data_IF_787714241024
#
_entry.id   IF_787714241024
#
_cell.length_a   1.000
_cell.length_b   1.000
_cell.length_c   1.000
_cell.angle_alpha   90.00
_cell.angle_beta   90.00
_cell.angle_gamma   90.00
#
_symmetry.space_group_name_H-M   'P 1'
#
loop_
_entity.id
_entity.type
_entity.pdbx_description
1 polymer ?
#
# COMPACT_ATOMS: atom_id res chain seq x y z
N UNK A 1 14.77 15.88 -3.29
CA UNK A 1 13.75 15.15 -2.35
C UNK A 1 13.21 15.80 -1.74
N UNK A 2 14.00 16.07 -0.47
CA UNK A 2 13.16 16.91 0.77
C UNK A 2 12.71 18.30 0.63
N UNK A 3 12.60 18.71 -0.45
CA UNK A 3 12.35 20.28 -0.52
C UNK A 3 10.90 19.80 -0.94
N UNK A 4 10.46 19.00 -1.64
CA UNK A 4 8.72 18.84 -1.91
C UNK A 4 8.25 18.26 -0.73
N UNK A 5 9.08 17.38 0.60
CA UNK A 5 8.29 17.29 1.14
C UNK A 5 7.87 18.12 2.39
N UNK A 6 8.82 19.19 2.40
CA UNK A 6 8.81 20.91 3.62
C UNK A 6 7.76 21.57 2.90
N UNK A 7 7.89 21.70 1.37
CA UNK A 7 6.71 22.78 0.77
C UNK A 7 5.16 21.97 0.80
N UNK A 8 4.57 20.36 0.71
CA UNK A 8 3.64 19.77 1.05
C UNK A 8 3.12 19.89 2.58
N UNK A 9 4.20 20.05 3.25
CA UNK A 9 4.47 20.06 5.34
C UNK A 9 3.87 21.66 5.43
N UNK A 10 4.42 22.37 4.76
CA UNK A 10 4.14 23.92 4.82
C UNK A 10 2.36 24.12 4.42
N UNK A 11 2.21 23.47 3.66
CA UNK A 11 0.86 23.75 2.85
C UNK A 11 -0.59 23.01 3.91
N UNK A 12 -0.13 22.04 4.37
CA UNK A 12 -0.51 21.21 5.20
C UNK A 12 -1.00 21.41 6.43
N UNK A 13 0.31 22.11 7.35
CA UNK A 13 -0.01 22.60 8.65
C UNK A 13 -0.18 24.40 8.73
N UNK A 14 -0.08 25.27 7.83
CA UNK A 14 0.03 26.56 7.59
C UNK A 14 1.26 27.05 8.03
N UNK A 15 2.35 26.40 8.42
CA UNK A 15 3.51 26.95 8.86
C UNK A 15 4.24 27.20 7.34
N UNK A 16 5.20 28.15 7.67
CA UNK A 16 5.78 28.17 6.73
C UNK A 16 7.27 27.31 6.25
N UNK A 17 8.29 27.18 5.16
CA UNK A 17 8.95 26.02 4.68
C UNK A 17 10.31 26.30 5.83
N UNK A 18 10.45 27.67 6.07
CA UNK A 18 11.76 28.00 6.65
C UNK A 18 11.33 27.64 8.41
N UNK A 19 10.41 28.27 8.87
CA UNK A 19 9.77 27.48 10.26
C UNK A 19 10.21 25.95 10.34
N UNK A 20 9.77 24.79 9.07
CA UNK A 20 9.70 23.90 9.13
C UNK A 20 11.55 23.63 9.03
N UNK A 21 12.00 24.02 8.42
CA UNK A 21 13.74 23.84 7.85
C UNK A 21 13.92 23.97 9.43
N UNK A 22 13.67 25.08 10.29
CA UNK A 22 14.73 25.64 11.52
C UNK A 22 14.16 24.29 12.79
N UNK A 23 12.74 23.72 12.08
CA UNK A 23 12.37 22.81 13.49
C UNK A 23 13.28 21.45 13.26
N UNK A 24 13.40 21.25 12.16
CA UNK A 24 14.22 19.95 11.55
C UNK A 24 16.09 20.09 11.87
N UNK A 25 15.94 20.78 11.17
CA UNK A 25 17.69 21.17 11.70
C UNK A 25 17.52 21.03 13.08
N UNK A 26 17.03 21.83 14.45
CA UNK A 26 17.12 21.49 15.69
C UNK A 26 17.05 20.32 15.88
N UNK A 27 16.11 19.63 15.51
CA UNK A 27 15.99 18.16 15.67
C UNK A 27 16.99 17.06 15.60
N UNK A 28 17.60 17.29 14.57
CA UNK A 28 18.68 16.62 14.14
C UNK A 28 19.62 16.99 14.54
N UNK A 29 19.76 18.17 15.70
CA UNK A 29 21.17 18.50 16.44
C UNK A 29 20.84 17.67 17.67
N UNK A 30 19.98 17.15 17.84
CA UNK A 30 19.78 16.06 19.49
C UNK A 30 18.76 16.91 20.29
N UNK A 31 18.18 18.54 19.72
CA UNK A 31 17.32 19.16 20.52
C UNK A 31 15.56 18.23 20.91
N UNK A 32 15.13 18.27 21.88
CA UNK A 32 14.07 17.83 22.36
C UNK A 32 13.11 18.90 21.63
N UNK A 33 11.32 18.58 21.63
CA UNK A 33 10.20 19.36 21.50
C UNK A 33 10.36 20.05 22.47
N UNK A 34 10.66 19.60 24.02
CA UNK A 34 10.13 20.83 24.70
C UNK A 34 10.95 21.82 25.04
N UNK A 35 12.45 21.55 24.58
CA UNK A 35 13.27 22.32 24.54
C UNK A 35 13.22 23.26 23.71
N UNK A 36 13.12 22.79 22.20
CA UNK A 36 12.84 23.63 21.42
C UNK A 36 11.40 25.00 21.34
N UNK A 37 10.66 24.51 21.72
CA UNK A 37 9.93 25.45 22.11
C UNK A 37 9.44 26.21 23.31
N UNK A 38 10.43 26.35 24.27
CA UNK A 38 11.08 26.86 25.24
C UNK A 38 12.41 27.88 24.90
N UNK A 39 12.78 27.43 24.07
CA UNK A 39 14.27 28.03 24.12
C UNK A 39 14.29 28.65 23.10
N UNK A 40 13.75 27.99 21.76
CA UNK A 40 14.66 28.37 20.46
C UNK A 40 12.95 29.00 20.04
N UNK A 41 12.40 29.87 20.28
CA UNK A 41 11.04 30.56 19.92
C UNK A 41 11.56 31.71 18.60
N UNK A 42 12.86 32.06 18.87
CA UNK A 42 13.33 33.27 17.96
C UNK A 42 13.52 32.29 16.84
N UNK A 43 14.08 31.62 16.77
CA UNK A 43 14.49 30.31 15.46
C UNK A 43 13.06 29.95 14.74
N UNK A 44 12.18 29.63 15.27
CA UNK A 44 11.37 28.53 15.11
C UNK A 44 9.79 29.37 14.76
N UNK A 45 9.63 31.03 15.56
CA UNK A 45 8.97 31.98 14.87
C UNK A 45 7.68 32.02 15.85
N UNK A 46 7.99 31.24 17.08
CA UNK A 46 6.98 31.00 18.25
C UNK A 46 6.23 29.93 18.09
N UNK A 47 6.35 29.09 17.39
CA UNK A 47 5.89 27.52 17.10
C UNK A 47 5.63 27.18 18.85
N UNK A 48 4.33 26.52 19.10
CA UNK A 48 4.12 25.77 20.13
C UNK A 48 5.08 24.15 20.28
N UNK A 49 4.47 23.67 21.21
CA UNK A 49 5.05 22.62 21.42
C UNK A 49 4.01 21.22 20.66
N UNK A 50 2.70 21.42 19.90
CA UNK A 50 2.09 20.33 19.11
C UNK A 50 2.70 20.67 17.71
N UNK A 51 2.91 22.17 17.36
CA UNK A 51 2.61 22.51 16.04
C UNK A 51 4.23 22.03 15.61
N UNK A 52 5.63 21.76 16.86
CA UNK A 52 6.44 21.06 16.63
C UNK A 52 6.53 19.67 16.74
N UNK A 53 6.00 19.46 17.51
CA UNK A 53 5.74 17.72 17.35
C UNK A 53 4.48 17.18 15.64
N UNK A 54 4.09 18.01 15.83
CA UNK A 54 3.25 17.63 14.10
C UNK A 54 3.93 17.55 13.01
N UNK A 55 4.85 18.54 12.89
CA UNK A 55 6.13 18.82 12.19
C UNK A 55 6.93 17.41 11.94
N UNK A 56 7.40 16.68 12.97
CA UNK A 56 7.72 15.84 13.72
C UNK A 56 7.76 14.36 13.04
N UNK A 57 6.20 14.75 13.50
CA UNK A 57 5.49 12.95 13.08
C UNK A 57 5.37 12.98 11.21
N UNK A 58 5.07 14.35 10.72
CA UNK A 58 4.04 14.33 9.31
C UNK A 58 5.53 14.24 8.42
N UNK A 59 7.08 14.43 8.96
CA UNK A 59 7.87 14.95 8.21
C UNK A 59 8.45 13.19 8.37
N UNK A 60 8.94 12.51 9.40
CA UNK A 60 9.04 11.20 9.32
C UNK A 60 8.06 10.19 8.57
N UNK A 61 6.55 10.37 8.48
CA UNK A 61 5.77 10.00 7.88
C UNK A 61 5.93 9.93 6.85
N UNK A 62 6.16 11.15 6.05
CA UNK A 62 6.77 11.40 4.45
C UNK A 62 7.55 10.64 3.95
N UNK A 63 9.23 10.83 4.69
CA UNK A 63 10.21 9.75 4.90
C UNK A 63 10.16 8.52 4.72
N UNK A 64 9.34 7.74 5.40
CA UNK A 64 9.10 6.64 5.40
C UNK A 64 8.07 6.05 4.46
N UNK A 65 7.35 6.99 3.84
CA UNK A 65 6.06 6.99 2.75
C UNK A 65 7.01 6.91 1.33
N UNK A 66 7.96 7.53 1.21
CA UNK A 66 9.05 7.68 0.13
C UNK A 66 9.62 6.86 -0.22
N UNK A 67 10.56 6.49 1.23
CA UNK A 67 11.83 4.64 1.39
C UNK A 67 10.83 3.88 0.72
N UNK A 68 9.25 3.23 1.30
CA UNK A 68 8.47 2.70 1.29
C UNK A 68 8.19 2.28 -0.35
N UNK A 69 7.73 3.73 -0.87
CA UNK A 69 8.18 3.40 -2.42
C UNK A 69 8.73 3.51 -3.39
N UNK A 70 10.36 3.59 -2.70
CA UNK A 70 11.47 3.39 -3.64
C UNK A 70 11.93 1.57 -3.35
N UNK A 71 11.18 1.15 -2.56
CA UNK A 71 11.66 -0.33 -1.40
C UNK A 71 10.63 -1.06 -2.54
N UNK A 72 9.19 -1.17 -2.87
CA UNK A 72 8.60 -2.11 -3.54
C UNK A 72 8.55 -2.02 -4.82
N UNK A 73 8.79 -0.22 -5.38
CA UNK A 73 9.57 -0.95 -6.78
C UNK A 73 11.18 -1.40 -6.79
N UNK A 74 11.61 -1.03 -6.04
CA UNK A 74 12.46 -2.26 -6.16
C UNK A 74 12.78 -3.42 -5.90
N UNK A 75 11.62 -3.96 -5.28
CA UNK A 75 10.99 -5.56 -5.07
C UNK A 75 10.87 -5.73 -6.21
N UNK A 76 9.59 -5.10 -6.87
CA UNK A 76 8.77 -5.72 -8.04
C UNK A 76 9.80 -6.10 -9.29
N UNK A 77 10.61 -4.71 -9.49
CA UNK A 77 11.80 -5.13 -10.48
C UNK A 77 12.80 -6.04 -10.31
N UNK A 78 13.49 -6.46 -9.10
CA UNK A 78 14.20 -7.29 -8.54
C UNK A 78 13.57 -8.99 -9.25
N UNK A 79 11.89 -8.88 -9.46
CA UNK A 79 11.56 -9.99 -9.85
C UNK A 79 11.31 -10.22 -11.30
N UNK A 80 11.73 -8.76 -12.22
CA UNK A 80 11.35 -8.32 -13.28
C UNK A 80 10.12 -8.47 -13.31
N UNK A 81 8.90 -7.63 -12.61
CA UNK A 81 7.52 -7.80 -13.05
C UNK A 81 7.28 -6.25 -12.87
N UNK A 82 8.06 -5.27 -12.92
CA UNK A 82 8.01 -3.67 -12.88
C UNK A 82 7.92 -3.59 -14.17
N UNK A 83 6.07 -2.47 -14.88
CA UNK A 83 5.62 -1.81 -15.86
C UNK A 83 5.59 -0.25 -15.13
N UNK A 84 5.78 0.26 -16.53
CA UNK A 84 5.48 2.04 -16.09
C UNK A 84 4.14 2.18 -15.01
N UNK A 85 3.01 1.13 -15.58
CA UNK A 85 1.89 0.91 -15.25
C UNK A 85 1.78 1.16 -13.43
N UNK A 86 2.70 0.08 -12.83
CA UNK A 86 2.93 -0.38 -11.63
C UNK A 86 3.58 0.37 -10.86
N UNK A 87 4.86 1.49 -11.85
CA UNK A 87 5.70 2.21 -11.09
C UNK A 87 4.67 3.70 -11.08
N UNK A 88 4.23 3.68 -11.78
CA UNK A 88 3.06 5.20 -11.72
C UNK A 88 2.23 4.63 -10.61
N UNK A 89 1.43 3.64 -10.48
CA UNK A 89 0.34 3.24 -9.39
C UNK A 89 1.18 3.20 -8.13
N UNK A 90 2.34 2.91 -8.10
CA UNK A 90 2.83 2.73 -6.35
C UNK A 90 3.44 4.49 -6.07
N UNK A 91 3.73 5.09 -7.43
CA UNK A 91 4.48 7.02 -7.11
C UNK A 91 3.10 7.73 -6.59
N UNK A 92 2.13 7.14 -7.02
CA UNK A 92 0.75 8.17 -6.74
C UNK A 92 0.02 7.32 -5.73
N UNK A 93 0.37 6.17 -4.75
CA UNK A 93 0.04 6.18 -3.20
C UNK A 93 0.72 7.52 -2.61
N UNK A 94 -0.71 8.02 -1.68
CA UNK A 94 -0.81 8.73 -0.94
C UNK A 94 -0.68 8.37 0.97
N UNK A 95 -0.61 7.21 0.73
CA UNK A 95 -0.55 5.94 2.07
C UNK A 95 0.10 4.48 1.85
N UNK A 96 0.70 4.34 3.53
CA UNK A 96 1.54 3.33 3.20
C UNK A 96 0.81 2.03 2.94
N UNK A 97 -0.48 2.30 3.44
CA UNK A 97 -1.71 0.91 3.08
C UNK A 97 -1.65 1.16 1.79
N UNK A 98 -2.35 1.94 1.04
CA UNK A 98 -2.10 1.97 -0.65
C UNK A 98 -0.92 0.88 -1.25
N UNK A 99 0.40 1.34 -0.82
CA UNK A 99 1.19 0.75 -1.34
C UNK A 99 1.56 -0.56 -1.12
N UNK A 100 0.65 -1.29 0.33
CA UNK A 100 0.96 -2.40 0.56
C UNK A 100 -0.07 -2.96 -0.19
N UNK A 101 -1.27 -2.32 -0.71
CA UNK A 101 -2.32 -3.12 -1.58
C UNK A 101 -1.76 -3.30 -2.80
N UNK A 102 -0.62 -2.02 -3.25
CA UNK A 102 -0.23 -1.96 -4.83
C UNK A 102 1.01 -3.42 -4.84
N UNK A 103 1.51 -3.86 -4.00
CA UNK A 103 2.95 -4.62 -3.66
C UNK A 103 1.85 -6.19 -3.56
N UNK A 104 0.99 -5.85 -2.79
CA UNK A 104 0.88 -7.19 -2.38
C UNK A 104 0.56 -8.44 -3.32
N UNK A 105 0.08 -8.41 -4.73
CA UNK A 105 0.28 -9.41 -5.42
C UNK A 105 1.71 -9.83 -5.76
N UNK A 106 2.40 -8.75 -5.94
CA UNK A 106 4.42 -9.35 -5.92
C UNK A 106 4.86 -10.13 -4.88
N UNK A 107 4.22 -9.63 -3.86
CA UNK A 107 4.91 -10.30 -2.51
C UNK A 107 4.84 -12.15 -2.75
N UNK A 108 5.96 -12.64 -1.90
CA UNK A 108 5.84 -13.80 -2.12
C UNK A 108 5.09 -14.45 -0.98
N UNK A 109 4.15 -15.66 -1.83
CA UNK A 109 3.47 -15.67 -0.66
C UNK A 109 3.29 -17.01 -0.09
N UNK A 110 3.20 -17.43 0.61
CA UNK A 110 3.12 -18.36 1.84
C UNK A 110 2.39 -19.28 1.05
N UNK A 111 2.27 -21.00 1.72
CA UNK A 111 1.69 -22.07 0.59
C UNK A 111 0.19 -21.90 1.55
N UNK A 112 -0.94 -21.67 0.65
CA UNK A 112 -1.83 -21.47 0.74
C UNK A 112 -3.29 -22.42 0.61
N UNK A 113 -4.38 -22.73 0.42
CA UNK A 113 -5.19 -23.20 -0.03
C UNK A 113 -5.32 -22.97 -1.21
N UNK A 114 -5.31 -21.80 -2.26
CA UNK A 114 -5.37 -21.17 -3.44
C UNK A 114 -4.08 -21.72 -4.48
N UNK A 115 -2.88 -21.70 -3.72
CA UNK A 115 -1.59 -22.03 -4.26
C UNK A 115 -1.92 -23.44 -4.41
N UNK A 116 -2.11 -24.74 -3.31
CA UNK A 116 -2.34 -25.94 -3.75
C UNK A 116 -3.52 -26.37 -4.94
N UNK A 117 -4.57 -25.58 -5.03
CA UNK A 117 -5.85 -25.69 -6.46
C UNK A 117 -5.04 -25.36 -7.55
N UNK A 118 -3.87 -24.35 -7.58
CA UNK A 118 -3.28 -23.92 -8.67
C UNK A 118 -2.28 -24.51 -9.15
N UNK A 119 -1.39 -25.63 -8.28
CA UNK A 119 -0.93 -26.68 -8.09
C UNK A 119 -1.55 -27.96 -8.94
N UNK A 120 -2.81 -28.23 -8.45
CA UNK A 120 -3.98 -29.12 -8.68
C UNK A 120 -4.19 -29.19 -10.45
N UNK A 121 -4.04 -27.70 -11.10
CA UNK A 121 -4.08 -27.42 -12.41
C UNK A 121 -5.69 -26.88 -12.48
N UNK A 122 -6.09 -25.97 -11.44
CA UNK A 122 -7.38 -25.54 -10.95
C UNK A 122 -7.65 -24.29 -11.52
N UNK A 123 -6.54 -23.15 -12.17
CA UNK A 123 -6.82 -21.56 -12.56
C UNK A 123 -7.65 -21.33 -13.59
N UNK A 124 -7.32 -22.55 -14.85
CA UNK A 124 -8.14 -22.32 -15.73
C UNK A 124 -9.56 -22.47 -15.87
N UNK A 125 -9.81 -23.16 -14.36
CA UNK A 125 -11.75 -23.18 -14.27
C UNK A 125 -11.70 -21.85 -13.29
N UNK A 126 -11.10 -21.16 -12.88
CA UNK A 126 -11.43 -20.34 -11.67
C UNK A 126 -11.93 -18.80 -12.71
N UNK A 127 -10.71 -18.88 -13.79
CA UNK A 127 -10.52 -18.25 -15.02
C UNK A 127 -12.36 -18.06 -15.54
N UNK A 128 -12.29 -19.70 -15.83
CA UNK A 128 -13.75 -20.04 -16.97
C UNK A 128 -14.81 -18.94 -15.74
N UNK A 129 -14.77 -19.91 -14.42
CA UNK A 129 -15.97 -18.99 -13.57
C UNK A 129 -16.04 -17.28 -13.01
N UNK A 130 -14.95 -17.16 -13.12
CA UNK A 130 -14.51 -15.65 -13.36
C UNK A 130 -15.36 -14.53 -14.60
N UNK A 131 -15.20 -14.85 -15.57
CA UNK A 131 -15.96 -14.77 -16.88
C UNK A 131 -17.13 -14.63 -17.15
N UNK A 132 -17.64 -15.12 -15.95
CA UNK A 132 -19.49 -15.04 -15.61
C UNK A 132 -20.32 -15.70 -16.92
N UNK A 133 -19.64 -16.79 -17.39
CA UNK A 133 -20.36 -17.73 -18.67
C UNK A 133 -22.22 -17.56 -18.38
N UNK A 134 -22.41 -16.91 -19.42
CA UNK A 134 -24.19 -16.85 -19.90
C UNK A 134 -24.68 -18.42 -20.00
N UNK A 135 -24.10 -19.62 -20.34
CA UNK A 135 -24.57 -20.31 -20.67
C UNK A 135 -24.18 -21.26 -20.23
N UNK A 136 -24.30 -22.44 -19.50
CA UNK A 136 -23.89 -23.53 -18.88
C UNK A 136 -24.14 -23.56 -17.22
N UNK A 137 -23.91 -24.46 -16.50
CA UNK A 137 -23.42 -24.41 -15.22
C UNK A 137 -22.12 -24.65 -14.60
N UNK A 138 -21.86 -24.00 -13.73
CA UNK A 138 -20.66 -24.17 -12.89
C UNK A 138 -20.24 -25.62 -12.69
N UNK A 139 -21.02 -26.43 -12.34
CA UNK A 139 -20.72 -28.05 -12.33
C UNK A 139 -20.08 -28.54 -13.61
N UNK A 140 -20.79 -27.84 -14.48
CA UNK A 140 -20.40 -28.98 -16.15
C UNK A 140 -18.86 -28.51 -16.45
N UNK A 141 -18.75 -27.12 -15.93
CA UNK A 141 -17.72 -26.42 -16.03
C UNK A 141 -15.96 -27.17 -15.41
N UNK A 142 -16.68 -27.73 -14.19
CA UNK A 142 -15.47 -28.38 -13.42
C UNK A 142 -15.54 -29.67 -13.88
N UNK A 143 -16.57 -30.65 -14.08
CA UNK A 143 -16.78 -31.65 -14.89
C UNK A 143 -15.50 -32.46 -16.04
N UNK A 144 -15.05 -31.20 -16.71
CA UNK A 144 -13.77 -31.35 -17.29
C UNK A 144 -12.64 -31.61 -16.38
N UNK A 145 -12.34 -31.29 -15.43
CA UNK A 145 -11.68 -31.72 -14.85
C UNK A 145 -11.11 -33.54 -13.91
N UNK A 146 -9.96 -33.78 -13.55
CA UNK A 146 -9.88 -35.26 -13.40
C UNK A 146 -9.94 -35.60 -11.82
N UNK A 147 -10.83 -34.99 -11.20
CA UNK A 147 -11.55 -35.10 -9.92
C UNK A 147 -12.39 -34.81 -9.59
N UNK A 148 -13.16 -34.99 -8.33
CA UNK A 148 -14.22 -35.16 -7.99
C UNK A 148 -15.10 -33.39 -8.16
N UNK A 149 -16.15 -33.05 -8.27
CA UNK A 149 -16.46 -31.79 -8.96
C UNK A 149 -16.57 -31.06 -7.76
N UNK A 150 -16.91 -31.39 -6.67
CA UNK A 150 -17.30 -30.15 -5.43
C UNK A 150 -15.96 -29.91 -5.06
N UNK A 151 -14.65 -30.98 -4.86
CA UNK A 151 -13.37 -30.33 -5.35
C UNK A 151 -12.69 -29.26 -5.94
N UNK A 152 -13.61 -29.55 -7.25
CA UNK A 152 -12.38 -28.86 -8.15
C UNK A 152 -13.41 -27.51 -7.50
N UNK A 153 -14.60 -27.23 -7.38
CA UNK A 153 -14.92 -26.04 -7.55
C UNK A 153 -14.66 -25.23 -5.93
N UNK A 154 -14.46 -26.24 -4.94
CA UNK A 154 -13.81 -25.89 -3.65
C UNK A 154 -12.46 -25.03 -4.14
N UNK A 155 -11.60 -25.42 -5.18
CA UNK A 155 -9.96 -25.07 -5.14
C UNK A 155 -9.89 -23.75 -6.13
N UNK A 156 -11.69 -23.74 -7.48
CA UNK A 156 -11.25 -22.81 -7.44
C UNK A 156 -12.27 -21.56 -6.82
N UNK A 157 -12.72 -21.87 -6.18
CA UNK A 157 -13.21 -20.69 -5.12
C UNK A 157 -11.90 -19.99 -4.40
N UNK A 158 -11.00 -20.79 -3.98
CA UNK A 158 -10.11 -20.44 -3.07
C UNK A 158 -9.42 -19.66 -4.03
N UNK A 159 -8.95 -19.86 -5.23
CA UNK A 159 -8.55 -18.78 -6.56
C UNK A 159 -8.80 -18.06 -6.33
N UNK A 160 -10.23 -17.59 -6.48
CA UNK A 160 -10.85 -16.68 -6.90
C UNK A 160 -11.02 -15.65 -5.85
N UNK A 161 -11.23 -16.17 -4.07
CA UNK A 161 -11.01 -15.26 -3.14
C UNK A 161 -9.77 -14.78 -3.04
N UNK A 162 -9.20 -15.56 -3.52
CA UNK A 162 -7.20 -14.65 -3.07
C UNK A 162 -7.32 -13.72 -3.82
N UNK A 163 -8.21 -13.82 -5.44
CA UNK A 163 -7.56 -12.99 -6.35
C UNK A 163 -8.77 -11.38 -6.16
N UNK A 164 -9.34 -12.04 -5.75
CA UNK A 164 -10.77 -10.33 -5.14
C UNK A 164 -9.89 -9.55 -3.99
N UNK A 165 -9.23 -10.63 -2.93
CA UNK A 165 -8.26 -10.23 -1.77
C UNK A 165 -6.93 -9.20 -1.60
N UNK A 166 -6.68 -9.92 -3.31
CA UNK A 166 -5.28 -9.18 -3.84
C UNK A 166 -5.44 -7.92 -4.63
N UNK A 167 -6.64 -7.92 -4.99
CA UNK A 167 -6.97 -6.55 -5.91
C UNK A 167 -6.96 -5.35 -4.54
N UNK A 168 -6.28 -4.59 -4.88
CA UNK A 168 -6.03 -3.22 -4.62
C UNK A 168 -6.99 -2.27 -4.82
N UNK A 169 -7.86 -2.04 -5.51
CA UNK A 169 -9.52 -1.49 -5.95
C UNK A 169 -10.43 -2.02 -5.44
N UNK A 170 -10.57 -3.45 -5.07
CA UNK A 170 -11.28 -4.06 -4.34
C UNK A 170 -11.07 -3.86 -3.12
N UNK A 171 -9.96 -3.43 -2.18
CA UNK A 171 -9.76 -3.73 -1.01
C UNK A 171 -9.79 -2.18 -0.43
N UNK A 172 -9.12 -1.18 -1.78
CA UNK A 172 -10.01 0.18 -1.42
C UNK A 172 -11.22 0.59 -1.12
N UNK A 173 -12.12 0.03 -2.14
CA UNK A 173 -13.61 -0.19 -1.93
C UNK A 173 -14.36 -0.30 -0.70
N UNK A 174 -13.89 -1.76 -0.48
CA UNK A 174 -14.38 -2.47 1.12
C UNK A 174 -13.75 -1.33 2.16
N UNK A 175 -12.56 -1.08 2.07
CA UNK A 175 -11.91 -0.20 3.20
C UNK A 175 -12.59 0.99 3.85
N UNK A 176 -13.16 2.06 2.48
CA UNK A 176 -14.00 3.07 2.25
C UNK A 176 -15.36 2.74 2.80
N UNK A 177 -15.85 1.60 2.34
CA UNK A 177 -17.45 0.85 2.87
C UNK A 177 -17.55 0.25 4.46
N UNK A 178 -16.27 0.07 5.02
CA UNK A 178 -16.48 -0.01 6.44
C UNK A 178 -16.33 0.99 7.30
N UNK A 179 -15.75 1.97 6.92
CA UNK A 179 -15.03 3.33 7.43
C UNK A 179 -15.77 4.77 7.67
N UNK A 180 -16.63 4.04 6.47
CA UNK A 180 -17.78 5.47 5.97
C UNK A 180 -18.93 5.05 6.89
#
# INVERSE_FOLDING_TARGET
>A
MSNNIIEQLASTLKISTKQIEEVLSLLSEGATIPFIARYRKERTGNLNEDQIRAIEEQYKYQENLLKRKEDVIRLIDEKGLLTEEIRNSVLACSKLTEIEDVYRPYKEKKKTKATEAIKAGLEPLAKKIMAFPIKGSIEALASGYNMDVDKALEGASYIIAEWISDNANTRKYIRNYVYN
#
